data_IF_311461698907
#
_entry.id   IF_311461698907
#
_cell.length_a   1.000
_cell.length_b   1.000
_cell.length_c   1.000
_cell.angle_alpha   90.00
_cell.angle_beta   90.00
_cell.angle_gamma   90.00
#
_symmetry.space_group_name_H-M   'P 1'
#
loop_
_entity.id
_entity.type
_entity.pdbx_description
1 polymer ?
#
# COMPACT_ATOMS: atom_id res chain seq x y z
N UNK A 1 -33.63 -5.53 -3.54
CA UNK A 1 -32.47 -6.70 -3.22
C UNK A 1 -31.39 -7.08 -4.33
N UNK A 2 -32.08 -7.38 -5.90
CA UNK A 2 -30.81 -8.25 -6.86
C UNK A 2 -30.36 -7.14 -7.11
N UNK A 3 -30.02 -5.42 -6.97
CA UNK A 3 -29.11 -4.24 -7.43
C UNK A 3 -28.42 -4.40 -5.84
N UNK A 4 -28.53 -4.88 -4.77
CA UNK A 4 -27.96 -4.74 -3.83
C UNK A 4 -26.69 -6.29 -3.57
N UNK A 5 -27.37 -7.12 -4.44
CA UNK A 5 -26.82 -8.47 -4.23
C UNK A 5 -25.47 -8.21 -5.47
N UNK A 6 -26.53 -7.60 -6.86
CA UNK A 6 -24.97 -6.98 -7.13
C UNK A 6 -23.85 -6.25 -7.00
N UNK A 7 -24.49 -5.38 -6.50
CA UNK A 7 -23.40 -4.10 -5.64
C UNK A 7 -22.17 -5.30 -4.89
N UNK A 8 -22.57 -6.21 -4.10
CA UNK A 8 -21.98 -6.91 -2.69
C UNK A 8 -20.98 -7.86 -3.70
N UNK A 9 -21.36 -8.49 -5.03
CA UNK A 9 -20.84 -9.64 -5.61
C UNK A 9 -19.52 -8.50 -6.55
N UNK A 10 -19.77 -7.41 -6.88
CA UNK A 10 -18.96 -6.31 -7.34
C UNK A 10 -17.84 -5.62 -6.14
N UNK A 11 -18.22 -5.31 -5.06
CA UNK A 11 -17.55 -4.40 -4.13
C UNK A 11 -17.40 -5.65 -2.96
N UNK A 12 -17.72 -6.28 -2.35
CA UNK A 12 -18.27 -7.35 -1.29
C UNK A 12 -16.40 -7.18 -0.40
N UNK A 13 -15.64 -7.73 -1.11
CA UNK A 13 -14.00 -7.43 -0.66
C UNK A 13 -13.82 -6.42 -0.04
N UNK A 14 -13.96 -5.09 -1.12
CA UNK A 14 -13.20 -3.90 -1.32
C UNK A 14 -14.34 -3.30 0.33
N UNK A 15 -15.38 -3.47 0.66
CA UNK A 15 -16.44 -3.00 1.45
C UNK A 15 -15.83 -3.76 2.99
N UNK A 16 -15.79 -4.93 2.59
CA UNK A 16 -15.65 -5.51 4.19
C UNK A 16 -14.30 -4.79 4.83
N UNK A 17 -13.06 -4.83 3.69
CA UNK A 17 -11.65 -4.25 4.17
C UNK A 17 -11.91 -2.97 4.44
N UNK A 18 -12.67 -2.02 3.85
CA UNK A 18 -13.03 -0.72 4.18
C UNK A 18 -13.42 -0.29 5.78
N UNK A 19 -14.48 -1.44 5.55
CA UNK A 19 -15.20 -1.21 7.37
C UNK A 19 -13.91 -2.02 8.51
N UNK A 20 -13.05 -2.75 8.41
CA UNK A 20 -11.82 -3.12 9.20
C UNK A 20 -11.18 -1.62 9.63
N UNK A 21 -11.22 -0.76 8.70
CA UNK A 21 -10.78 0.75 9.45
C UNK A 21 -10.78 1.09 10.27
N UNK A 22 -9.58 1.39 11.41
CA UNK A 22 -9.78 1.95 12.61
C UNK A 22 -8.89 2.63 13.49
N UNK A 23 -8.90 3.35 14.17
CA UNK A 23 -7.90 4.41 14.39
C UNK A 23 -7.71 3.67 15.46
N UNK A 24 -5.98 3.73 15.84
CA UNK A 24 -5.69 3.01 16.98
C UNK A 24 -5.10 4.61 17.48
N UNK A 25 -4.66 5.24 17.28
CA UNK A 25 -4.09 6.02 17.41
C UNK A 25 -3.70 7.42 17.28
N UNK A 26 -3.89 9.04 17.51
CA UNK A 26 -3.15 9.88 16.97
C UNK A 26 -2.33 9.42 15.34
N UNK A 27 -3.05 10.29 14.17
CA UNK A 27 -2.09 9.75 13.29
C UNK A 27 -1.69 8.24 13.04
N UNK A 28 -2.65 7.33 13.59
CA UNK A 28 -2.61 6.25 12.90
C UNK A 28 -3.49 5.40 13.39
N UNK A 29 -3.68 4.85 12.24
CA UNK A 29 -4.86 3.72 11.28
C UNK A 29 -4.03 2.03 11.29
N UNK A 30 -5.71 1.37 11.43
CA UNK A 30 -4.90 -0.07 10.85
C UNK A 30 -6.29 -0.44 10.30
N UNK A 31 -5.79 -1.37 9.36
CA UNK A 31 -7.04 -1.55 8.14
C UNK A 31 -6.42 -3.70 7.68
N UNK A 32 -7.31 -4.22 7.57
CA UNK A 32 -7.49 -5.46 7.60
C UNK A 32 -7.75 -5.96 5.79
N UNK A 33 -7.35 -6.38 4.82
CA UNK A 33 -7.62 -6.57 3.57
C UNK A 33 -7.56 -8.18 3.62
N UNK A 34 -8.55 -9.15 3.62
CA UNK A 34 -9.05 -10.00 2.74
C UNK A 34 -9.28 -10.23 1.70
N UNK A 35 -8.15 -11.33 0.87
CA UNK A 35 -8.54 -11.75 -0.65
C UNK A 35 -8.25 -10.83 -1.93
N UNK A 36 -8.75 -10.77 -2.52
CA UNK A 36 -7.89 -10.09 -3.64
C UNK A 36 -8.23 -8.49 -4.00
N UNK A 37 -6.71 -7.63 -3.62
CA UNK A 37 -6.35 -6.42 -3.80
C UNK A 37 -6.37 -6.02 -4.85
N UNK A 38 -6.47 -6.97 -6.12
CA UNK A 38 -6.08 -6.81 -7.74
C UNK A 38 -4.50 -6.89 -8.01
N UNK A 39 -3.65 -7.21 -7.06
CA UNK A 39 -2.00 -7.35 -7.16
C UNK A 39 -2.11 -7.99 -8.24
N UNK A 40 -2.65 -9.59 -8.31
CA UNK A 40 -1.93 -10.36 -9.64
C UNK A 40 -2.34 -9.45 -10.79
N UNK A 41 -3.68 -9.11 -10.80
CA UNK A 41 -3.83 -8.27 -12.25
C UNK A 41 -2.73 -7.09 -12.38
N UNK A 42 -2.26 -6.71 -11.92
CA UNK A 42 -1.32 -6.13 -12.05
C UNK A 42 0.05 -6.06 -12.49
N UNK A 43 -0.09 -6.87 -11.81
CA UNK A 43 1.44 -8.09 -12.29
C UNK A 43 1.35 -8.33 -13.67
N UNK A 44 -0.12 -9.14 -14.04
CA UNK A 44 -0.82 -9.85 -15.65
C UNK A 44 -0.67 -8.43 -16.21
N UNK A 45 -0.73 -7.07 -16.17
CA UNK A 45 -0.81 -6.36 -17.28
C UNK A 45 0.63 -5.75 -17.23
N UNK A 46 1.48 -6.26 -17.09
CA UNK A 46 3.08 -5.59 -16.58
C UNK A 46 3.44 -4.99 -15.87
N UNK A 47 2.26 -4.36 -14.79
CA UNK A 47 2.92 -3.23 -14.14
C UNK A 47 2.84 -2.45 -14.27
N UNK A 48 3.33 -1.03 -13.83
CA UNK A 48 3.34 -0.02 -13.97
C UNK A 48 4.56 0.79 -14.21
N UNK A 49 4.97 1.84 -15.20
CA UNK A 49 5.89 2.61 -15.78
C UNK A 49 5.98 4.07 -14.32
N UNK A 50 5.21 4.44 -13.88
CA UNK A 50 5.15 5.39 -12.97
C UNK A 50 4.11 4.94 -12.02
N UNK A 51 4.27 6.28 -10.68
CA UNK A 51 3.28 6.25 -9.79
C UNK A 51 1.24 6.61 -10.59
N UNK A 52 1.62 7.33 -11.27
CA UNK A 52 0.65 7.76 -11.65
C UNK A 52 -0.06 6.81 -12.42
N UNK A 53 0.58 6.15 -13.50
CA UNK A 53 -0.16 4.73 -13.98
C UNK A 53 -0.03 3.72 -12.85
N UNK A 54 0.20 3.59 -11.99
CA UNK A 54 -0.12 2.71 -10.75
C UNK A 54 -1.45 3.45 -10.22
N UNK A 55 -1.34 4.52 -9.90
CA UNK A 55 -2.18 5.42 -9.13
C UNK A 55 -4.00 5.04 -10.14
N UNK A 56 -3.76 5.01 -11.20
CA UNK A 56 -4.63 4.71 -12.48
C UNK A 56 -5.14 3.68 -12.52
N UNK A 57 -4.43 2.34 -12.27
CA UNK A 57 -4.40 1.20 -11.88
C UNK A 57 -5.88 0.57 -11.47
N UNK A 58 -4.92 1.36 -9.99
CA UNK A 58 -5.91 1.03 -8.38
C UNK A 58 -7.01 1.67 -8.53
N UNK A 59 -7.23 2.78 -8.83
CA UNK A 59 -8.46 3.12 -8.94
C UNK A 59 -9.57 2.56 -9.56
N UNK A 60 -8.85 2.14 -11.04
CA UNK A 60 -9.97 1.37 -11.80
C UNK A 60 -10.42 0.42 -11.11
N UNK A 61 -9.56 -0.15 -10.32
CA UNK A 61 -9.59 -1.79 -9.76
C UNK A 61 -10.84 -1.96 -8.73
N UNK A 62 -9.99 -0.59 -7.63
CA UNK A 62 -11.15 -0.25 -6.51
C UNK A 62 -12.82 0.28 -6.82
N UNK A 63 -12.53 0.93 -7.79
CA UNK A 63 -14.35 1.66 -8.25
C UNK A 63 -14.80 0.66 -9.40
N UNK A 64 -13.75 -0.40 -9.75
CA UNK A 64 -14.29 -0.50 -11.22
C UNK A 64 -14.50 0.24 -12.71
N UNK A 65 -13.87 0.70 -12.88
CA UNK A 65 -13.65 1.75 -13.30
C UNK A 65 -14.52 3.33 -13.56
N UNK A 66 -15.24 3.35 -12.50
CA UNK A 66 -16.12 4.44 -12.02
C UNK A 66 -15.36 5.67 -11.22
N UNK A 67 -14.35 5.89 -11.33
CA UNK A 67 -13.76 6.76 -10.48
C UNK A 67 -12.22 7.43 -11.23
N UNK A 68 -11.78 8.25 -10.64
CA UNK A 68 -10.23 8.37 -11.25
C UNK A 68 -9.84 9.88 -10.75
N UNK A 69 -8.52 9.25 -9.19
CA UNK A 69 -8.12 10.06 -8.63
C UNK A 69 -7.43 11.01 -9.13
N UNK A 70 -7.40 12.66 -8.95
CA UNK A 70 -6.08 12.91 -9.25
C UNK A 70 -5.11 13.06 -8.28
N UNK A 71 -4.00 11.86 -8.63
CA UNK A 71 -3.07 11.72 -7.32
C UNK A 71 -1.81 12.67 -8.37
N UNK A 72 -2.22 13.56 -7.72
CA UNK A 72 -0.24 14.32 -7.44
C UNK A 72 0.77 13.31 -6.61
N UNK A 73 1.62 12.85 -6.53
CA UNK A 73 2.65 12.36 -5.58
C UNK A 73 3.62 13.44 -4.78
N UNK A 74 3.50 13.38 -3.68
CA UNK A 74 3.87 13.66 -2.85
C UNK A 74 5.75 13.79 -2.98
N UNK A 75 6.65 14.74 -3.25
CA UNK A 75 8.01 14.87 -3.23
C UNK A 75 8.47 15.01 -1.85
N UNK A 76 9.65 14.48 -1.25
CA UNK A 76 10.12 15.13 -0.29
C UNK A 76 11.07 14.36 0.09
N UNK A 77 12.42 15.19 1.00
CA UNK A 77 13.79 14.79 1.05
C UNK A 77 13.21 13.96 2.29
N UNK A 78 13.05 12.27 2.52
CA UNK A 78 13.11 11.73 3.85
C UNK A 78 14.69 10.75 4.15
N UNK A 79 14.68 10.49 5.39
CA UNK A 79 15.82 9.58 5.90
C UNK A 79 15.15 8.15 6.26
N UNK A 80 16.12 7.26 6.26
CA UNK A 80 15.80 5.82 6.59
C UNK A 80 16.92 5.42 7.63
N UNK A 81 16.53 4.70 8.18
CA UNK A 81 17.37 3.44 8.77
C UNK A 81 17.10 2.06 9.25
N UNK A 82 17.53 1.17 9.29
CA UNK A 82 17.38 -0.45 9.45
C UNK A 82 18.56 -1.24 10.35
N UNK A 83 17.83 -2.17 11.23
CA UNK A 83 18.94 -2.66 11.77
C UNK A 83 18.50 -4.27 11.67
N UNK A 84 19.00 -4.85 11.15
CA UNK A 84 19.08 -6.42 11.37
C UNK A 84 20.38 -7.07 12.47
N UNK A 85 19.47 -8.10 13.26
CA UNK A 85 20.11 -8.58 14.22
C UNK A 85 19.74 -9.77 14.49
N UNK A 86 20.51 -10.61 15.75
CA UNK A 86 19.91 -12.30 15.92
C UNK A 86 19.56 -11.67 17.29
N UNK A 87 18.99 -11.95 17.92
CA UNK A 87 18.93 -12.48 19.40
C UNK A 87 19.65 -13.48 20.14
N UNK A 88 19.82 -13.24 21.54
CA UNK A 88 20.97 -14.10 22.33
C UNK A 88 20.32 -15.51 22.31
N UNK A 89 18.57 -15.63 21.91
CA UNK A 89 17.96 -16.74 21.83
C UNK A 89 17.66 -17.25 20.46
N UNK A 90 18.91 -16.57 19.33
CA UNK A 90 18.68 -17.17 18.51
C UNK A 90 17.42 -16.68 17.11
N UNK A 91 16.39 -15.76 17.75
CA UNK A 91 15.70 -15.05 16.97
C UNK A 91 16.34 -13.84 15.83
N UNK A 92 15.57 -14.06 14.51
CA UNK A 92 16.18 -12.82 13.83
C UNK A 92 14.80 -11.77 14.27
N UNK A 93 15.87 -10.29 14.30
CA UNK A 93 14.86 -9.06 14.68
C UNK A 93 15.37 -8.02 13.46
N UNK A 94 14.25 -7.26 13.27
CA UNK A 94 14.50 -6.62 12.44
C UNK A 94 13.73 -5.27 12.58
N UNK A 95 14.58 -4.49 12.62
CA UNK A 95 14.09 -2.93 13.37
C UNK A 95 14.15 -1.74 12.11
N UNK A 96 12.99 -0.82 11.97
CA UNK A 96 13.01 -0.04 10.98
C UNK A 96 13.21 1.63 11.48
N UNK A 97 13.27 2.44 11.24
CA UNK A 97 12.72 4.23 11.02
C UNK A 97 12.58 4.46 10.08
N UNK A 98 11.85 5.45 10.02
CA UNK A 98 11.47 6.30 8.97
C UNK A 98 11.58 7.28 9.64
N UNK A 99 12.25 8.31 8.57
CA UNK A 99 12.48 9.94 9.05
C UNK A 99 11.42 10.63 8.24
N UNK A 100 10.89 11.19 8.74
CA UNK A 100 9.50 12.31 7.53
C UNK A 100 8.90 13.06 8.67
N UNK A 101 8.49 14.11 7.73
CA UNK A 101 7.47 15.03 9.03
C UNK A 101 6.54 14.33 9.83
N UNK A 102 5.66 14.64 10.39
CA UNK A 102 4.24 14.65 11.29
C UNK A 102 3.46 13.75 10.15
N UNK A 103 3.07 13.03 9.82
CA UNK A 103 2.11 12.51 8.93
C UNK A 103 1.25 11.42 9.11
N UNK A 104 -0.05 10.92 8.60
CA UNK A 104 -0.88 10.03 8.78
C UNK A 104 -0.51 8.17 7.84
N UNK A 105 -0.54 7.50 9.23
CA UNK A 105 0.07 5.99 9.02
C UNK A 105 -0.83 4.95 9.41
N UNK A 106 -0.82 4.34 8.01
CA UNK A 106 -1.70 2.87 8.22
C UNK A 106 -1.26 1.80 8.32
N UNK A 107 -1.07 0.53 9.26
CA UNK A 107 -1.10 -0.46 9.17
C UNK A 107 -1.49 -1.37 9.08
N UNK A 108 -1.34 -1.76 7.80
CA UNK A 108 -2.02 -2.84 6.84
C UNK A 108 -1.61 -4.05 6.84
N UNK A 109 -2.33 -5.06 7.36
CA UNK A 109 -2.52 -6.22 7.15
C UNK A 109 -3.07 -6.94 6.39
N UNK A 110 -2.57 -8.04 5.76
CA UNK A 110 -3.38 -8.39 4.25
C UNK A 110 -3.30 -9.67 4.17
N UNK A 111 -4.20 -10.89 3.84
CA UNK A 111 -4.52 -11.99 3.38
C UNK A 111 -4.92 -12.18 2.12
N UNK A 112 -3.57 -12.04 1.27
CA UNK A 112 -4.24 -12.55 -0.05
C UNK A 112 -4.94 -13.90 -0.50
N UNK A 113 -5.60 -13.99 -1.34
CA UNK A 113 -5.91 -15.36 -1.98
C UNK A 113 -4.62 -15.96 -2.35
N UNK A 114 -3.85 -15.30 -3.14
CA UNK A 114 -2.63 -15.96 -3.67
C UNK A 114 -1.48 -15.06 -3.00
N UNK A 115 -0.48 -15.37 -2.40
CA UNK A 115 0.70 -14.95 -1.88
C UNK A 115 0.55 -15.17 -0.30
N UNK A 116 1.58 -14.61 0.32
CA UNK A 116 1.33 -14.77 2.39
C UNK A 116 0.81 -13.97 2.65
N UNK A 117 0.16 -13.50 3.92
CA UNK A 117 -0.39 -13.19 4.99
C UNK A 117 0.67 -11.92 5.29
N UNK A 118 0.69 -11.02 5.30
CA UNK A 118 1.59 -9.70 5.46
C UNK A 118 1.28 -8.67 6.62
N UNK A 119 2.10 -8.02 7.14
CA UNK A 119 1.75 -6.93 7.74
C UNK A 119 2.78 -6.04 7.01
N UNK A 120 2.16 -4.60 7.02
CA UNK A 120 2.61 -3.52 6.51
C UNK A 120 2.43 -2.32 6.95
N UNK A 121 3.51 -1.32 6.42
CA UNK A 121 2.83 0.03 6.63
C UNK A 121 3.15 1.26 5.45
N UNK A 122 2.18 1.80 5.80
CA UNK A 122 2.41 2.85 4.38
C UNK A 122 1.67 4.20 5.47
N UNK A 123 2.69 5.90 4.99
CA UNK A 123 2.85 6.43 4.82
C UNK A 123 1.38 7.15 3.77
N UNK A 124 0.09 7.73 4.64
CA UNK A 124 -1.01 7.93 3.91
C UNK A 124 -0.61 9.01 3.16
N UNK A 125 -0.04 10.23 3.45
CA UNK A 125 0.71 11.50 2.69
C UNK A 125 1.06 11.35 1.63
N UNK A 126 1.64 10.58 1.62
CA UNK A 126 1.89 9.81 -0.11
C UNK A 126 0.61 9.07 -1.14
N UNK A 127 0.16 9.07 -0.58
CA UNK A 127 -1.53 8.50 -1.61
C UNK A 127 -1.83 9.76 -2.08
N UNK A 128 -1.34 11.47 -1.71
CA UNK A 128 -2.06 12.33 -2.29
C UNK A 128 -3.77 12.57 -2.55
N UNK A 129 -4.07 12.22 -1.11
CA UNK A 129 -5.52 12.51 -0.82
C UNK A 129 -6.31 14.36 -0.46
N UNK A 130 -4.67 14.87 -0.11
CA UNK A 130 -5.35 16.14 0.69
C UNK A 130 -5.18 16.19 2.36
N UNK A 131 -4.58 17.60 2.89
CA UNK A 131 -5.00 17.20 4.23
C UNK A 131 -5.97 17.00 4.68
N UNK A 132 -7.23 17.04 4.19
CA UNK A 132 -8.84 17.17 4.76
C UNK A 132 -9.46 16.11 4.92
N UNK A 133 -8.84 14.97 4.29
CA UNK A 133 -8.86 13.52 4.04
C UNK A 133 -8.37 12.35 5.12
N UNK A 134 -9.25 11.62 5.86
CA UNK A 134 -9.04 10.71 6.43
C UNK A 134 -9.16 9.36 6.37
N UNK A 135 -8.80 8.68 6.83
CA UNK A 135 -8.54 7.21 6.84
C UNK A 135 -10.46 6.70 6.60
N UNK A 136 -10.50 6.96 8.04
CA UNK A 136 -11.78 6.15 8.74
C UNK A 136 -13.48 7.41 9.02
N UNK A 137 -12.65 8.20 7.54
CA UNK A 137 -13.92 9.24 7.64
C UNK A 137 -15.04 8.78 7.40
N UNK A 138 -15.40 9.30 5.63
CA UNK A 138 -16.84 9.37 4.83
C UNK A 138 -16.50 7.66 3.95
N UNK A 139 -17.16 6.32 4.48
CA UNK A 139 -16.94 5.54 3.10
C UNK A 139 -16.60 5.50 1.80
N UNK A 140 -15.98 7.08 1.45
CA UNK A 140 -15.83 7.19 0.11
C UNK A 140 -14.22 7.12 0.47
N UNK A 141 -14.15 8.04 1.52
CA UNK A 141 -12.31 8.22 2.11
C UNK A 141 -12.15 6.92 2.65
N UNK A 142 -12.86 5.68 2.89
CA UNK A 142 -12.44 4.58 3.48
C UNK A 142 -12.29 3.80 2.35
N UNK A 143 -12.58 3.77 1.22
CA UNK A 143 -12.56 3.17 -0.02
C UNK A 143 -11.50 3.65 -0.43
N UNK A 144 -10.72 4.98 -0.11
CA UNK A 144 -9.68 5.64 -0.96
C UNK A 144 -8.73 5.04 -0.34
N UNK A 145 -8.52 5.19 1.24
CA UNK A 145 -7.63 4.41 1.81
C UNK A 145 -7.29 2.76 1.66
N UNK A 146 -7.82 2.34 1.45
CA UNK A 146 -7.48 0.97 0.68
C UNK A 146 -6.53 0.80 -0.86
N UNK A 147 -6.04 2.00 -1.30
CA UNK A 147 -4.93 2.20 -2.07
C UNK A 147 -3.46 1.76 -1.00
N UNK A 148 -4.01 1.52 0.24
CA UNK A 148 -2.82 2.06 1.24
C UNK A 148 -1.59 0.64 0.87
N UNK A 149 -2.44 -0.64 0.69
CA UNK A 149 -1.91 -1.76 0.41
C UNK A 149 -1.03 -1.88 -0.84
N UNK A 150 -0.96 -0.60 -1.78
CA UNK A 150 -0.16 -0.66 -2.78
C UNK A 150 1.36 0.16 -2.65
N UNK A 151 0.98 1.22 -1.41
CA UNK A 151 2.00 2.49 -1.29
C UNK A 151 2.32 1.63 0.61
N UNK A 152 3.01 0.74 0.57
CA UNK A 152 3.81 0.56 1.72
C UNK A 152 5.42 0.64 1.71
N UNK A 153 5.70 1.11 3.10
CA UNK A 153 7.42 1.43 2.94
C UNK A 153 8.13 0.17 3.31
N UNK A 154 7.08 -0.26 4.64
CA UNK A 154 8.14 -1.45 4.76
C UNK A 154 6.99 -2.76 5.36
N UNK A 155 7.81 -3.74 5.48
CA UNK A 155 6.32 -4.86 6.27
C UNK A 155 6.98 -6.04 6.34
N UNK A 156 6.47 -7.37 7.29
CA UNK A 156 7.12 -8.75 6.90
C UNK A 156 6.04 -9.84 6.40
N UNK A 157 6.19 -10.68 6.01
CA UNK A 157 5.57 -11.89 5.68
C UNK A 157 4.94 -12.77 6.78
N UNK A 158 3.95 -13.66 6.97
CA UNK A 158 4.09 -14.55 7.94
C UNK A 158 5.65 -15.50 7.68
N UNK A 159 6.48 -15.94 6.58
CA UNK A 159 7.53 -16.38 6.18
C UNK A 159 8.77 -15.86 7.10
N UNK A 160 8.55 -14.69 7.93
CA UNK A 160 9.54 -13.90 8.21
C UNK A 160 10.52 -13.26 7.64
N UNK A 161 10.16 -13.01 5.93
CA UNK A 161 10.61 -11.96 5.18
C UNK A 161 10.40 -10.96 5.75
N UNK A 162 11.07 -9.69 6.22
CA UNK A 162 11.21 -8.45 5.88
C UNK A 162 11.57 -7.69 4.82
N UNK A 163 11.05 -6.62 4.65
CA UNK A 163 11.15 -5.51 3.39
C UNK A 163 11.15 -4.32 4.10
N UNK A 164 12.19 -3.13 3.66
CA UNK A 164 11.88 -1.67 3.50
C UNK A 164 12.28 -1.00 2.67
N UNK A 165 11.60 0.07 2.03
CA UNK A 165 12.33 1.17 1.55
C UNK A 165 13.51 1.77 2.40
N UNK A 166 14.58 2.50 1.77
CA UNK A 166 15.25 2.96 2.09
C UNK A 166 15.79 3.90 0.78
N UNK A 167 15.38 5.39 1.58
CA UNK A 167 16.21 6.51 -0.23
C UNK A 167 17.45 6.38 -0.12
N UNK A 168 17.86 6.63 -1.37
CA UNK A 168 18.92 6.33 -1.91
C UNK A 168 19.32 8.08 -2.69
N UNK A 169 20.02 8.88 -2.24
CA UNK A 169 19.98 10.30 -2.96
C UNK A 169 21.25 9.67 -4.20
N UNK A 170 20.69 9.71 -5.09
CA UNK A 170 21.19 9.55 -6.46
C UNK A 170 21.11 10.55 -7.73
N UNK A 171 22.53 11.17 -8.22
CA UNK A 171 22.07 12.80 -8.75
C UNK A 171 21.47 12.20 -10.45
N UNK A 172 22.05 11.14 -10.92
CA UNK A 172 21.32 10.61 -12.11
C UNK A 172 20.49 9.84 -12.15
N UNK A 173 19.20 9.61 -12.29
CA UNK A 173 17.81 8.67 -11.70
C UNK A 173 18.24 6.93 -12.35
N UNK A 174 17.61 5.85 -12.11
CA UNK A 174 17.92 4.84 -12.66
C UNK A 174 16.78 5.15 -13.77
N UNK A 175 17.58 4.58 -15.60
CA UNK A 175 17.00 4.20 -16.59
C UNK A 175 16.15 3.03 -16.41
N UNK A 176 14.74 3.40 -16.21
CA UNK A 176 14.17 2.13 -16.37
C UNK A 176 13.87 1.74 -18.07
N UNK A 177 13.66 0.08 -17.82
CA UNK A 177 13.62 -0.70 -19.17
C UNK A 177 12.04 -0.43 -20.00
N UNK A 178 11.65 0.27 -20.56
CA UNK A 178 10.62 0.54 -21.09
C UNK A 178 9.64 -0.59 -21.75
N UNK A 179 11.06 -1.35 -22.40
CA UNK A 179 10.94 -2.59 -23.22
C UNK A 179 10.30 -3.72 -22.40
N UNK A 180 10.09 -3.70 -21.36
CA UNK A 180 9.68 -4.40 -20.83
C UNK A 180 8.75 -4.16 -19.26
N UNK A 181 7.74 -5.05 -18.62
CA UNK A 181 7.11 -5.21 -17.48
C UNK A 181 8.15 -4.17 -16.70
N UNK A 182 7.44 -3.27 -16.09
CA UNK A 182 7.95 -2.65 -15.16
C UNK A 182 7.00 -2.37 -13.83
N UNK A 183 7.44 -2.10 -12.32
CA UNK A 183 7.10 -1.72 -11.04
C UNK A 183 7.63 -0.99 -10.21
N UNK A 184 6.68 -0.28 -9.65
CA UNK A 184 7.66 0.98 -9.35
C UNK A 184 8.21 0.55 -8.02
N UNK A 185 8.93 1.09 -7.24
CA UNK A 185 10.01 1.27 -5.86
C UNK A 185 8.61 0.11 -4.95
N UNK A 186 7.40 0.84 -4.59
CA UNK A 186 6.06 0.22 -3.01
C UNK A 186 5.43 -0.43 -3.80
N UNK A 187 5.24 -1.06 -5.00
CA UNK A 187 4.70 -2.30 -5.92
C UNK A 187 6.10 -3.13 -5.81
N UNK A 188 7.13 -2.98 -6.03
CA UNK A 188 8.08 -3.96 -5.47
C UNK A 188 8.07 -4.60 -4.46
N UNK A 189 7.95 -3.70 -3.08
CA UNK A 189 7.58 -3.74 -1.71
C UNK A 189 6.33 -4.71 -1.50
N UNK A 190 5.42 -5.02 -2.46
CA UNK A 190 4.09 -5.09 -2.02
C UNK A 190 4.73 -6.81 -2.86
N UNK A 191 4.99 -7.12 -3.84
CA UNK A 191 5.50 -8.37 -4.55
C UNK A 191 6.63 -9.25 -3.85
N UNK A 192 7.48 -8.47 -2.98
CA UNK A 192 8.03 -9.77 -1.73
C UNK A 192 7.38 -9.95 -0.77
N UNK A 193 6.59 -9.15 -0.12
CA UNK A 193 5.50 -9.98 0.89
C UNK A 193 4.34 -10.83 0.21
#
# INVERSE_FOLDING_TARGET
>A
IAALAGAWDMFGTQLTAAMTIEKLDDHLWSMEYKGDYGFDGFLEQGGAKSDAEMGDYIASFLSHGFWKPDTSAAGGNYGCSTVAVTSPDGAALFGRNFDWEECDKMLVHTVPKNGYESIATCNLDFLGFGEDWKPDGSMGDKFMALASVYAILDGMNEKGLCVADLMVSHEEGVDQNTDKPDITIVSGLRLLL
#
